data_IF_246680818477
#
_entry.id   IF_246680818477
#
_cell.length_a   1.000
_cell.length_b   1.000
_cell.length_c   1.000
_cell.angle_alpha   90.00
_cell.angle_beta   90.00
_cell.angle_gamma   90.00
#
_symmetry.space_group_name_H-M   'P 1'
#
loop_
_entity.id
_entity.type
_entity.pdbx_description
1 polymer ?
#
# COMPACT_ATOMS: atom_id res chain seq x y z
N UNK A 1 81.01 8.58 28.21
CA UNK A 1 79.84 7.70 28.49
C UNK A 1 78.89 8.34 28.06
N UNK A 2 78.36 9.79 28.73
CA UNK A 2 76.90 10.29 28.10
C UNK A 2 76.53 10.64 26.30
N UNK A 3 77.34 10.88 25.97
CA UNK A 3 77.19 11.00 24.76
C UNK A 3 76.37 9.66 23.97
N UNK A 4 76.29 8.42 23.95
CA UNK A 4 75.75 7.80 23.72
C UNK A 4 74.45 7.50 24.15
N UNK A 5 73.91 7.56 25.29
CA UNK A 5 72.65 7.96 25.85
C UNK A 5 71.50 8.94 25.27
N UNK A 6 72.54 10.20 24.85
CA UNK A 6 71.65 11.41 24.60
C UNK A 6 71.03 11.35 22.78
N UNK A 7 72.00 10.45 21.83
CA UNK A 7 72.18 9.91 20.90
C UNK A 7 71.12 9.03 20.80
N UNK A 8 70.86 7.88 21.79
CA UNK A 8 69.53 7.24 21.85
C UNK A 8 68.21 7.37 21.95
N UNK A 9 68.06 8.66 22.67
CA UNK A 9 66.83 9.55 23.08
C UNK A 9 66.73 10.38 22.06
N UNK A 10 67.49 10.69 21.29
CA UNK A 10 66.97 11.68 19.86
C UNK A 10 66.47 10.92 18.87
N UNK A 11 66.88 9.30 18.76
CA UNK A 11 66.25 8.48 17.48
C UNK A 11 64.60 7.94 18.05
N UNK A 12 64.73 8.23 19.43
CA UNK A 12 63.37 7.38 19.57
C UNK A 12 62.46 8.73 19.59
N UNK A 13 62.98 9.72 19.70
CA UNK A 13 61.70 10.62 20.07
C UNK A 13 61.42 11.21 18.54
N UNK A 14 62.72 10.72 17.88
CA UNK A 14 62.67 10.82 15.73
C UNK A 14 61.21 10.04 15.39
N UNK A 15 61.57 8.48 16.18
CA UNK A 15 60.88 7.47 15.25
C UNK A 15 59.15 7.62 16.09
N UNK A 16 59.08 8.37 17.27
CA UNK A 16 57.86 8.78 17.22
C UNK A 16 57.11 9.78 16.88
N UNK A 17 57.81 10.92 16.57
CA UNK A 17 57.29 11.76 15.98
C UNK A 17 56.50 11.48 14.30
N UNK A 18 57.90 10.92 13.90
CA UNK A 18 56.90 9.97 12.45
C UNK A 18 56.31 9.27 12.48
N UNK A 19 56.11 8.40 13.81
CA UNK A 19 54.83 7.60 13.47
C UNK A 19 53.58 8.21 14.02
N UNK A 20 53.65 9.61 14.45
CA UNK A 20 52.59 10.28 14.45
C UNK A 20 51.98 11.23 13.79
N UNK A 21 52.87 11.42 12.75
CA UNK A 21 52.78 11.81 11.39
C UNK A 21 51.93 10.97 10.17
N UNK A 22 52.50 9.97 10.19
CA UNK A 22 51.72 8.52 9.61
C UNK A 22 50.51 8.83 10.02
N UNK A 23 49.90 8.28 11.45
CA UNK A 23 48.66 8.20 12.07
C UNK A 23 48.34 9.31 11.54
N UNK A 24 48.26 10.47 11.92
CA UNK A 24 47.63 11.90 11.53
C UNK A 24 47.10 11.54 10.27
N UNK A 25 47.86 11.32 9.05
CA UNK A 25 47.65 11.58 7.73
C UNK A 25 46.87 10.31 7.25
N UNK A 26 47.23 9.41 7.67
CA UNK A 26 46.00 8.20 7.81
C UNK A 26 44.41 8.71 8.09
N UNK A 27 44.76 9.40 9.36
CA UNK A 27 43.26 9.80 10.17
C UNK A 27 42.58 10.62 9.02
N UNK A 28 43.31 11.95 8.09
CA UNK A 28 42.61 12.71 7.21
C UNK A 28 42.29 12.24 5.82
N UNK A 29 42.89 10.72 5.33
CA UNK A 29 42.57 9.84 4.39
C UNK A 29 41.25 9.46 4.18
N UNK A 30 41.35 9.07 5.48
CA UNK A 30 39.83 8.51 6.18
C UNK A 30 38.72 9.13 6.22
N UNK A 31 39.20 10.44 7.20
CA UNK A 31 37.85 11.22 6.70
C UNK A 31 37.38 11.73 5.75
N UNK A 32 38.29 12.01 5.03
CA UNK A 32 37.91 12.54 3.38
C UNK A 32 37.19 11.57 2.51
N UNK A 33 37.61 10.15 2.77
CA UNK A 33 36.95 9.16 2.01
C UNK A 33 35.72 8.93 2.94
N UNK A 34 35.20 8.92 4.35
CA UNK A 34 33.96 8.85 4.51
C UNK A 34 33.31 10.20 4.25
N UNK A 35 33.56 11.60 4.02
CA UNK A 35 32.83 12.65 3.65
C UNK A 35 32.32 12.60 2.34
N UNK A 36 32.95 11.94 1.56
CA UNK A 36 32.88 11.28 0.11
C UNK A 36 31.52 10.37 -0.51
N UNK A 37 31.94 9.20 0.73
CA UNK A 37 31.23 7.98 0.58
C UNK A 37 29.94 9.04 0.88
N UNK A 38 29.22 9.84 2.16
CA UNK A 38 28.16 10.40 2.55
C UNK A 38 27.53 10.97 2.13
N UNK A 39 28.75 11.88 1.19
CA UNK A 39 27.99 13.05 -0.35
C UNK A 39 27.52 12.20 -1.24
N UNK A 40 27.89 11.06 -2.10
CA UNK A 40 28.01 10.23 -2.53
C UNK A 40 25.95 9.53 -2.43
N UNK A 41 26.29 8.85 -1.07
CA UNK A 41 24.98 8.37 -0.57
C UNK A 41 23.42 9.64 -0.53
N UNK A 42 23.61 10.30 0.06
CA UNK A 42 23.13 11.77 -0.31
C UNK A 42 22.50 12.28 -1.01
N UNK A 43 23.44 12.14 -2.41
CA UNK A 43 23.42 12.84 -3.59
C UNK A 43 22.44 11.64 -4.47
N UNK A 44 22.71 10.37 -4.55
CA UNK A 44 22.02 9.23 -4.59
C UNK A 44 20.88 8.54 -4.16
N UNK A 45 20.59 8.71 -2.83
CA UNK A 45 19.51 9.17 -2.07
C UNK A 45 18.29 10.08 -2.79
N UNK A 46 18.60 11.06 -3.13
CA UNK A 46 17.90 12.09 -3.38
C UNK A 46 17.06 12.10 -4.43
N UNK A 47 18.43 11.41 -5.99
CA UNK A 47 18.14 11.43 -7.13
C UNK A 47 16.99 10.46 -7.32
N UNK A 48 17.30 8.73 -6.26
CA UNK A 48 16.40 7.91 -6.31
C UNK A 48 15.11 8.27 -5.79
N UNK A 49 14.65 8.99 -4.68
CA UNK A 49 13.97 9.19 -3.89
C UNK A 49 13.06 10.55 -4.68
N UNK A 50 13.51 11.14 -5.19
CA UNK A 50 13.10 12.14 -6.21
C UNK A 50 12.09 11.62 -7.29
N UNK A 51 13.24 10.58 -7.97
CA UNK A 51 12.61 9.55 -8.88
C UNK A 51 11.54 8.97 -8.84
N UNK A 52 11.60 8.35 -7.75
CA UNK A 52 10.31 7.65 -7.24
C UNK A 52 9.16 8.44 -6.78
N UNK A 53 9.14 9.38 -6.02
CA UNK A 53 8.11 10.50 -6.03
C UNK A 53 7.77 10.69 -7.32
N UNK A 54 8.41 11.42 -8.60
CA UNK A 54 7.95 11.44 -9.50
C UNK A 54 6.92 10.53 -10.26
N UNK A 55 7.38 9.15 -10.12
CA UNK A 55 6.62 7.89 -10.51
C UNK A 55 5.49 7.54 -9.99
N UNK A 56 5.58 8.10 -8.89
CA UNK A 56 4.11 7.64 -7.45
C UNK A 56 3.12 8.78 -8.05
N UNK A 57 3.96 10.19 -8.34
CA UNK A 57 2.73 11.34 -8.45
C UNK A 57 2.50 11.02 -10.10
N UNK A 58 3.06 11.14 -10.84
CA UNK A 58 2.40 10.61 -12.04
C UNK A 58 1.45 8.94 -12.37
N UNK A 59 1.82 8.49 -11.44
CA UNK A 59 0.95 7.34 -11.36
C UNK A 59 -1.08 7.53 -10.73
N UNK A 60 -0.32 8.31 -10.08
CA UNK A 60 -1.94 9.12 -8.91
C UNK A 60 -2.22 9.87 -9.58
N UNK A 61 -1.75 10.62 -10.64
CA UNK A 61 -2.48 11.71 -11.28
C UNK A 61 -2.93 11.00 -12.88
N UNK A 62 -2.70 9.68 -13.20
CA UNK A 62 -2.86 9.35 -14.31
C UNK A 62 -4.13 8.48 -13.56
N UNK A 63 -4.56 7.82 -12.58
CA UNK A 63 -5.79 6.93 -11.71
C UNK A 63 -6.66 8.53 -11.41
N UNK A 64 -6.19 9.66 -11.21
CA UNK A 64 -7.56 10.53 -11.15
C UNK A 64 -8.19 11.21 -12.68
N UNK A 65 -7.25 11.65 -13.89
CA UNK A 65 -7.71 11.70 -14.74
C UNK A 65 -8.69 10.53 -15.45
N UNK A 66 -8.53 9.04 -15.09
CA UNK A 66 -9.22 7.95 -16.03
C UNK A 66 -10.29 8.13 -14.78
N UNK A 67 -10.44 8.50 -13.40
CA UNK A 67 -11.80 8.00 -12.43
C UNK A 67 -12.64 9.57 -13.22
N UNK A 68 -12.16 10.88 -13.93
CA UNK A 68 -13.06 12.22 -14.29
C UNK A 68 -13.18 11.63 -15.29
N UNK A 69 -12.85 10.53 -16.29
CA UNK A 69 -13.02 10.31 -17.54
C UNK A 69 -14.40 9.02 -17.87
N UNK A 70 -13.93 8.30 -16.71
CA UNK A 70 -15.17 7.20 -16.17
C UNK A 70 -16.57 7.56 -16.10
N UNK A 71 -16.40 8.63 -14.85
CA UNK A 71 -17.05 9.15 -14.17
C UNK A 71 -18.29 9.91 -15.63
N UNK A 72 -17.95 10.67 -16.65
CA UNK A 72 -17.88 11.43 -17.42
C UNK A 72 -18.54 10.83 -18.45
N UNK A 73 -17.77 9.52 -19.01
CA UNK A 73 -18.32 8.67 -19.51
C UNK A 73 -20.21 8.04 -19.39
N UNK A 74 -19.57 7.33 -18.08
CA UNK A 74 -20.93 7.60 -17.42
C UNK A 74 -21.93 8.66 -17.38
N UNK A 75 -21.65 9.53 -17.16
CA UNK A 75 -23.13 10.54 -16.86
C UNK A 75 -23.41 10.72 -18.46
N UNK A 76 -22.86 10.97 -19.94
CA UNK A 76 -23.01 11.24 -20.76
C UNK A 76 -23.90 9.84 -21.49
N UNK A 77 -23.32 7.98 -21.11
CA UNK A 77 -23.95 7.70 -21.42
C UNK A 77 -25.81 7.33 -20.78
N UNK A 78 -25.83 7.74 -19.69
CA UNK A 78 -26.81 7.64 -19.25
C UNK A 78 -28.05 8.90 -19.62
N UNK A 79 -27.35 10.33 -20.24
CA UNK A 79 -27.68 11.31 -20.59
C UNK A 79 -28.82 11.12 -22.21
N UNK A 80 -27.38 10.34 -22.85
CA UNK A 80 -27.96 9.76 -23.99
C UNK A 80 -29.30 8.82 -24.33
N UNK A 81 -29.70 8.20 -23.19
CA UNK A 81 -30.67 6.92 -22.62
C UNK A 81 -29.96 5.85 -23.06
N UNK A 82 -28.85 5.59 -23.03
CA UNK A 82 -27.61 4.14 -23.36
C UNK A 82 -27.69 3.64 -22.21
N UNK A 83 -28.28 3.58 -20.91
CA UNK A 83 -28.65 3.16 -19.89
C UNK A 83 -27.85 1.71 -19.60
N UNK A 84 -28.65 0.58 -20.66
CA UNK A 84 -28.42 -0.82 -21.03
C UNK A 84 -27.29 -1.02 -21.61
N UNK A 85 -26.72 -0.01 -22.44
CA UNK A 85 -25.40 -0.66 -23.07
C UNK A 85 -24.14 -0.38 -21.72
N UNK A 86 -24.48 0.36 -21.03
CA UNK A 86 -23.39 0.95 -19.99
C UNK A 86 -23.73 -0.15 -19.42
N UNK A 87 -25.19 -0.52 -18.39
CA UNK A 87 -25.22 -1.94 -18.03
C UNK A 87 -24.55 -3.35 -18.21
N UNK A 88 -24.64 -3.41 -19.29
CA UNK A 88 -23.96 -4.52 -20.03
C UNK A 88 -22.28 -4.45 -20.21
N UNK A 89 -22.03 -3.29 -20.38
CA UNK A 89 -20.16 -2.94 -20.63
C UNK A 89 -19.74 -2.93 -18.91
N UNK A 90 -20.51 -2.44 -18.14
CA UNK A 90 -20.16 -2.23 -16.65
C UNK A 90 -20.18 -4.32 -16.26
N UNK A 91 -21.24 -4.67 -16.37
CA UNK A 91 -21.20 -6.64 -16.08
C UNK A 91 -20.20 -7.61 -16.84
N UNK A 92 -19.83 -6.80 -17.82
CA UNK A 92 -19.03 -7.55 -18.92
C UNK A 92 -17.41 -7.33 -18.58
N UNK A 93 -17.03 -6.07 -17.73
CA UNK A 93 -16.09 -5.82 -17.11
C UNK A 93 -16.49 -6.52 -15.37
N UNK A 94 -17.01 -6.47 -14.46
CA UNK A 94 -16.48 -6.87 -13.14
C UNK A 94 -15.93 -8.13 -13.29
N UNK A 95 -16.30 -9.31 -13.96
CA UNK A 95 -15.54 -10.52 -13.72
C UNK A 95 -13.89 -10.22 -14.19
N UNK A 96 -13.63 -9.38 -14.78
CA UNK A 96 -11.82 -8.96 -15.34
C UNK A 96 -11.59 -8.16 -14.02
N UNK A 97 -12.37 -7.10 -13.24
CA UNK A 97 -11.85 -6.84 -12.35
C UNK A 97 -11.81 -7.77 -11.10
N UNK A 98 -12.57 -8.53 -10.62
CA UNK A 98 -12.63 -9.13 -9.51
C UNK A 98 -11.56 -10.35 -10.08
N UNK A 99 -11.09 -10.75 -11.07
CA UNK A 99 -9.84 -11.55 -11.29
C UNK A 99 -8.63 -10.91 -11.32
N UNK A 100 -8.91 -9.75 -11.61
CA UNK A 100 -7.84 -9.02 -10.95
C UNK A 100 -7.19 -8.63 -9.92
N UNK A 101 -7.77 -8.10 -9.14
CA UNK A 101 -8.69 -8.07 -7.54
C UNK A 101 -7.71 -9.07 -6.81
N UNK A 102 -7.97 -10.19 -7.43
CA UNK A 102 -7.90 -11.69 -5.94
C UNK A 102 -6.18 -11.72 -6.86
N UNK A 103 -6.06 -11.48 -7.89
CA UNK A 103 -4.23 -11.83 -8.23
C UNK A 103 -3.08 -10.96 -6.75
N UNK A 104 -3.61 -10.04 -6.61
CA UNK A 104 -3.09 -9.04 -5.97
C UNK A 104 -2.94 -10.10 -4.13
N UNK A 105 -3.47 -11.29 -4.30
CA UNK A 105 -3.50 -11.64 -2.68
C UNK A 105 -3.59 -11.30 -1.69
N UNK A 106 -3.84 -11.89 -0.30
CA UNK A 106 -4.14 -11.35 1.31
C UNK A 106 -2.87 -10.60 1.45
N UNK A 107 -1.67 -10.40 0.91
CA UNK A 107 -0.31 -9.94 1.42
C UNK A 107 -0.06 -8.85 1.17
N UNK A 108 -1.54 -7.80 1.54
CA UNK A 108 -1.20 -6.75 1.94
C UNK A 108 -2.36 -5.97 3.01
N UNK A 109 -1.71 -4.97 3.79
CA UNK A 109 -2.88 -4.48 4.68
C UNK A 109 -3.94 -3.96 4.26
N UNK A 110 -4.85 -4.24 2.99
CA UNK A 110 -5.92 -3.55 2.01
C UNK A 110 -6.34 -4.74 2.34
N UNK A 111 -6.46 -6.00 3.06
CA UNK A 111 -7.48 -7.34 2.54
C UNK A 111 -9.09 -6.86 3.87
N UNK A 112 -9.20 -5.97 4.30
CA UNK A 112 -10.47 -5.35 4.43
C UNK A 112 -11.25 -4.96 3.39
N UNK A 113 -10.57 -3.86 2.72
CA UNK A 113 -10.79 -3.25 1.69
C UNK A 113 -11.53 -4.09 0.56
N UNK A 114 -9.76 -5.31 -0.16
CA UNK A 114 -10.85 -6.21 -1.13
C UNK A 114 -11.94 -7.18 -0.52
N UNK A 115 -12.12 -7.25 0.72
CA UNK A 115 -13.16 -8.19 0.91
C UNK A 115 -14.33 -7.54 1.02
N UNK A 116 -14.15 -6.22 0.87
CA UNK A 116 -15.50 -5.35 1.06
C UNK A 116 -15.59 -5.21 -0.32
N UNK A 117 -14.86 -4.77 -1.18
CA UNK A 117 -15.47 -5.20 -2.70
C UNK A 117 -15.99 -6.49 -2.99
N UNK A 118 -14.99 -7.52 -2.50
CA UNK A 118 -15.65 -8.60 -2.94
C UNK A 118 -17.15 -9.09 -2.32
N UNK A 119 -17.94 -8.92 -1.34
CA UNK A 119 -19.07 -8.80 -0.54
C UNK A 119 -19.95 -7.53 -1.53
N UNK A 120 -19.70 -6.90 -2.32
CA UNK A 120 -20.12 -5.54 -2.75
C UNK A 120 -20.41 -6.37 -4.31
N UNK A 121 -19.69 -7.30 -4.75
CA UNK A 121 -20.08 -7.97 -6.11
C UNK A 121 -20.67 -9.46 -6.20
N UNK A 122 -20.87 -10.05 -4.96
CA UNK A 122 -21.48 -11.31 -4.01
C UNK A 122 -23.11 -10.71 -4.27
N UNK A 123 -23.32 -9.72 -3.60
CA UNK A 123 -24.43 -8.73 -3.24
C UNK A 123 -25.02 -8.20 -4.67
N UNK A 124 -24.46 -7.85 -5.21
CA UNK A 124 -24.70 -7.53 -6.49
C UNK A 124 -25.51 -8.48 -7.57
N UNK A 125 -24.98 -10.06 -7.76
CA UNK A 125 -25.55 -11.12 -7.83
C UNK A 125 -26.56 -11.74 -6.88
N UNK A 126 -26.83 -11.45 -6.43
CA UNK A 126 -27.81 -12.27 -5.38
C UNK A 126 -29.02 -11.14 -5.12
N UNK A 127 -28.64 -9.60 -5.31
CA UNK A 127 -29.79 -9.16 -5.51
C UNK A 127 -30.62 -8.72 -7.00
N UNK A 128 -29.72 -9.34 -7.77
CA UNK A 128 -30.65 -9.08 -9.53
C UNK A 128 -30.71 -10.69 -9.62
N UNK A 129 -30.45 -11.41 -8.73
CA UNK A 129 -30.85 -12.87 -9.79
C UNK A 129 -30.00 -13.32 -10.67
N UNK A 130 -28.63 -12.47 -11.14
CA UNK A 130 -27.63 -12.89 -12.33
C UNK A 130 -27.07 -13.85 -11.35
N UNK A 131 -27.02 -14.71 -12.80
CA UNK A 131 -25.52 -16.15 -12.75
C UNK A 131 -24.26 -15.51 -12.02
N UNK A 132 -23.52 -16.17 -11.67
CA UNK A 132 -22.23 -15.75 -11.35
C UNK A 132 -21.35 -16.34 -12.31
N UNK A 133 -20.48 -15.48 -13.01
CA UNK A 133 -19.92 -16.02 -13.84
C UNK A 133 -19.02 -17.21 -13.52
N UNK A 134 -18.91 -18.42 -13.94
CA UNK A 134 -18.04 -19.60 -13.81
C UNK A 134 -16.14 -18.98 -13.33
N UNK A 135 -16.02 -18.19 -14.02
CA UNK A 135 -14.26 -17.39 -13.82
C UNK A 135 -14.42 -16.57 -11.98
N UNK A 136 -15.22 -16.80 -11.88
CA UNK A 136 -14.98 -15.55 -10.44
C UNK A 136 -16.40 -16.51 -9.72
N UNK A 137 -16.87 -17.42 -9.82
CA UNK A 137 -17.58 -18.09 -8.94
C UNK A 137 -16.90 -19.23 -7.60
N UNK A 138 -15.89 -19.16 -7.96
CA UNK A 138 -14.57 -19.93 -6.92
C UNK A 138 -14.49 -19.11 -6.05
N UNK A 139 -13.93 -17.83 -6.52
CA UNK A 139 -13.82 -16.69 -5.44
C UNK A 139 -14.22 -16.02 -4.43
N UNK A 140 -15.57 -16.02 -4.60
CA UNK A 140 -16.93 -15.70 -4.40
C UNK A 140 -17.11 -16.45 -3.67
N UNK A 141 -17.32 -17.82 -3.97
CA UNK A 141 -17.63 -18.63 -2.83
C UNK A 141 -17.04 -18.81 -2.02
N UNK A 142 -15.56 -18.66 -2.31
CA UNK A 142 -14.64 -18.73 -0.86
C UNK A 142 -14.20 -17.37 0.32
N UNK A 143 -15.51 -16.96 0.10
CA UNK A 143 -14.91 -15.49 0.77
C UNK A 143 -15.91 -15.54 2.24
N UNK A 144 -14.95 -15.32 3.15
CA UNK A 144 -15.81 -14.84 4.87
C UNK A 144 -16.98 -14.77 4.72
N UNK A 145 -17.63 -14.79 5.94
CA UNK A 145 -19.11 -14.45 5.86
C UNK A 145 -18.63 -12.48 6.60
N UNK A 146 -19.67 -12.18 5.60
CA UNK A 146 -19.69 -10.42 5.65
C UNK A 146 -19.73 -10.00 7.04
N UNK A 147 -19.67 -9.18 7.77
CA UNK A 147 -19.47 -8.54 8.91
C UNK A 147 -20.81 -8.09 9.41
N UNK A 148 -21.27 -8.07 10.48
CA UNK A 148 -22.91 -7.72 10.32
C UNK A 148 -22.37 -6.05 10.45
N UNK A 149 -23.51 -5.21 9.61
CA UNK A 149 -23.43 -3.66 9.67
C UNK A 149 -24.41 -2.96 10.81
N UNK A 150 -24.09 -1.99 11.69
CA UNK A 150 -24.68 -1.32 12.54
C UNK A 150 -26.22 -1.12 11.87
N UNK A 151 -26.94 -0.88 11.02
CA UNK A 151 -27.98 -1.30 10.58
C UNK A 151 -28.52 -2.90 10.64
N UNK A 152 -27.89 -3.92 10.14
CA UNK A 152 -28.13 -4.73 10.29
C UNK A 152 -28.32 -5.53 12.32
N UNK A 153 -27.54 -4.86 13.22
CA UNK A 153 -27.34 -5.24 14.50
C UNK A 153 -28.63 -4.60 15.23
N UNK A 154 -28.89 -3.16 14.54
CA UNK A 154 -30.18 -2.42 14.78
C UNK A 154 -31.66 -3.46 14.75
N UNK A 155 -31.61 -4.30 13.42
CA UNK A 155 -32.31 -4.53 13.04
C UNK A 155 -32.44 -5.97 13.65
N UNK A 156 -31.48 -6.53 14.23
CA UNK A 156 -31.49 -7.65 15.04
C UNK A 156 -31.91 -7.78 16.22
N UNK A 157 -31.16 -6.68 16.92
CA UNK A 157 -32.45 -5.95 18.22
C UNK A 157 -33.72 -5.94 18.56
N UNK A 158 -34.17 -4.98 17.37
CA UNK A 158 -35.26 -4.75 17.29
C UNK A 158 -36.28 -5.65 17.51
N UNK A 159 -35.92 -6.87 16.45
CA UNK A 159 -36.18 -8.30 16.47
C UNK A 159 -36.47 -9.14 17.69
N UNK A 160 -35.53 -9.03 18.45
CA UNK A 160 -35.37 -9.74 19.61
C UNK A 160 -36.36 -8.64 20.81
N UNK A 161 -36.58 -7.63 20.69
CA UNK A 161 -37.70 -6.78 21.79
C UNK A 161 -38.82 -7.24 21.38
N UNK A 162 -39.29 -6.97 20.09
CA UNK A 162 -40.63 -7.37 19.73
C UNK A 162 -40.57 -8.90 19.90
N UNK A 163 -40.13 -9.66 19.69
CA UNK A 163 -40.50 -11.47 19.89
C UNK A 163 -40.72 -11.72 21.55
N UNK A 164 -39.89 -10.81 22.22
CA UNK A 164 -40.06 -11.05 23.87
C UNK A 164 -40.94 -10.11 24.49
N UNK A 165 -42.20 -9.31 23.94
CA UNK A 165 -42.77 -8.93 24.56
C UNK A 165 -44.24 -10.01 25.54
N UNK A 166 -44.15 -9.72 26.49
CA UNK A 166 -45.43 -10.76 27.24
C UNK A 166 -46.67 -10.08 25.96
N UNK A 167 -47.44 -11.41 26.11
CA UNK A 167 -48.99 -11.40 25.52
C UNK A 167 -49.73 -11.00 26.40
N UNK A 168 -49.88 -9.93 26.76
CA UNK A 168 -51.01 -9.13 27.80
C UNK A 168 -52.33 -9.92 27.50
N UNK A 169 -52.50 -11.12 28.41
CA UNK A 169 -53.57 -11.76 28.31
C UNK A 169 -55.08 -10.88 28.42
N UNK A 170 -55.75 -10.48 27.64
CA UNK A 170 -56.60 -9.54 27.90
C UNK A 170 -58.23 -10.64 28.73
N UNK A 171 -58.30 -9.77 29.38
CA UNK A 171 -59.33 -10.65 30.35
C UNK A 171 -60.76 -9.94 30.10
#
# INVERSE_FOLDING_TARGET
MAGHAVAEVKREKKESLDLQDIIMENKKRKLKAVGIFMLGFLAGGILLGGAALWNFNRFYTRQYYSQIQDVTNTAFMIRAGRTDELLKNIDSAIPGCVAAANKFGDTTAHSKERLQCFWFVQKYYDRFDVNVPAQIQPILSGLPPRPLTSCDIKKLKMKESYCNKPVKSAK
#
